data_IF_754266860746
#
_entry.id   IF_754266860746
#
_cell.length_a   1.000
_cell.length_b   1.000
_cell.length_c   1.000
_cell.angle_alpha   90.00
_cell.angle_beta   90.00
_cell.angle_gamma   90.00
#
_symmetry.space_group_name_H-M   'P 1'
#
loop_
_entity.id
_entity.type
_entity.pdbx_description
1 polymer ?
#
# COMPACT_ATOMS: atom_id res chain seq x y z
N UNK A 1 15.11 -7.23 1.12
CA UNK A 1 15.02 -5.39 1.75
C UNK A 1 13.53 -5.76 1.63
N UNK A 2 12.75 -5.58 3.32
CA UNK A 2 11.41 -4.59 3.72
C UNK A 2 11.87 -3.69 4.28
N UNK A 3 11.15 -2.22 4.24
CA UNK A 3 11.24 -1.12 4.73
C UNK A 3 9.97 -0.65 5.68
N UNK A 4 9.87 -0.39 6.24
CA UNK A 4 8.79 0.17 7.28
C UNK A 4 8.96 1.55 7.99
N UNK A 5 8.19 2.63 8.11
CA UNK A 5 8.21 3.86 7.73
C UNK A 5 6.97 4.76 8.05
N UNK A 6 6.98 5.08 9.49
CA UNK A 6 5.79 5.65 10.00
C UNK A 6 5.75 7.13 9.29
N UNK A 7 4.48 7.41 9.33
CA UNK A 7 3.67 8.57 8.17
C UNK A 7 3.39 9.70 9.25
N UNK A 8 4.42 10.76 9.43
CA UNK A 8 4.25 11.76 10.79
C UNK A 8 3.16 12.37 10.69
N UNK A 9 2.52 12.83 9.04
CA UNK A 9 1.28 13.69 8.96
C UNK A 9 0.39 12.97 9.07
N UNK A 10 0.14 11.31 9.56
CA UNK A 10 -1.13 10.00 9.40
C UNK A 10 -2.21 10.90 10.42
N UNK A 11 -1.80 11.09 11.39
CA UNK A 11 -3.13 11.63 12.15
C UNK A 11 -4.24 12.70 11.41
N UNK A 12 -2.81 13.67 10.67
CA UNK A 12 -4.00 14.90 10.23
C UNK A 12 -4.59 14.94 8.86
N UNK A 13 -3.83 13.77 8.26
CA UNK A 13 -4.48 13.56 7.02
C UNK A 13 -5.74 12.56 6.63
N UNK A 14 -5.90 11.64 7.54
CA UNK A 14 -6.40 10.09 7.43
C UNK A 14 -7.67 10.46 7.20
N UNK A 15 -8.58 11.70 8.21
CA UNK A 15 -9.80 11.39 8.14
C UNK A 15 -10.59 12.34 6.62
N UNK A 16 -9.68 13.28 6.25
CA UNK A 16 -9.65 13.42 4.74
C UNK A 16 -9.10 12.37 4.12
N UNK A 17 -8.34 11.64 3.57
CA UNK A 17 -8.28 10.47 2.90
C UNK A 17 -9.27 9.79 2.83
N UNK A 18 -9.95 8.89 3.82
CA UNK A 18 -11.32 8.55 4.29
C UNK A 18 -12.53 8.97 3.80
N UNK A 19 -12.34 10.20 4.07
CA UNK A 19 -13.68 10.89 3.47
C UNK A 19 -13.76 11.01 1.92
N UNK A 20 -12.61 11.32 1.25
CA UNK A 20 -12.41 11.29 0.05
C UNK A 20 -12.51 9.63 -1.05
N UNK A 21 -11.51 8.67 -0.42
CA UNK A 21 -12.23 7.51 -0.48
C UNK A 21 -13.51 6.50 -0.50
N UNK A 22 -14.35 7.36 0.72
CA UNK A 22 -15.71 7.05 0.82
C UNK A 22 -16.47 7.85 -0.48
N UNK A 23 -15.79 8.43 -0.84
CA UNK A 23 -16.59 9.24 -1.87
C UNK A 23 -16.35 8.92 -3.65
N UNK A 24 -14.92 7.95 -3.27
CA UNK A 24 -14.80 6.84 -5.05
C UNK A 24 -15.97 5.92 -5.23
N UNK A 25 -16.49 5.95 -6.72
CA UNK A 25 -17.11 4.84 -6.98
C UNK A 25 -17.28 3.48 -6.45
N UNK A 26 -18.37 2.78 -6.12
CA UNK A 26 -18.22 1.06 -5.49
C UNK A 26 -17.95 0.83 -6.48
N UNK A 27 -16.35 -0.31 -6.18
CA UNK A 27 -16.25 -1.49 -7.37
C UNK A 27 -16.23 -2.32 -6.07
N UNK A 28 -16.92 -3.79 -6.18
CA UNK A 28 -16.59 -4.83 -5.45
C UNK A 28 -16.09 -5.80 -6.10
N UNK A 29 -14.98 -6.12 -5.56
CA UNK A 29 -14.51 -7.57 -5.82
C UNK A 29 -15.04 -8.86 -4.60
N UNK A 30 -14.80 -9.90 -5.16
CA UNK A 30 -15.16 -11.28 -4.84
C UNK A 30 -14.50 -10.95 -3.00
N UNK A 31 -12.98 -10.68 -2.97
CA UNK A 31 -12.63 -10.67 -1.89
C UNK A 31 -12.47 -9.40 -1.14
N UNK A 32 -12.55 -8.52 -1.60
CA UNK A 32 -12.47 -6.83 -1.22
C UNK A 32 -14.20 -6.26 -0.96
N UNK A 33 -14.44 -5.56 -0.26
CA UNK A 33 -15.19 -4.85 0.06
C UNK A 33 -15.65 -3.80 -1.03
N UNK A 34 -14.69 -2.67 -0.89
CA UNK A 34 -14.57 -1.69 -1.98
C UNK A 34 -13.19 -1.43 -2.13
N UNK A 35 -13.03 -0.82 -3.66
CA UNK A 35 -11.63 -0.63 -4.38
C UNK A 35 -11.46 0.21 -5.73
N UNK A 36 -10.51 0.82 -6.39
CA UNK A 36 -11.14 1.20 -7.11
C UNK A 36 -9.74 0.65 -7.96
N UNK A 37 -9.13 -0.44 -7.93
CA UNK A 37 -8.15 -1.67 -8.76
C UNK A 37 -8.54 -1.21 -10.39
N UNK A 38 -9.55 -1.59 -10.68
CA UNK A 38 -10.41 -2.25 -12.03
C UNK A 38 -10.51 -0.87 -12.94
N UNK A 39 -11.18 0.23 -11.91
CA UNK A 39 -11.63 1.68 -12.96
C UNK A 39 -10.39 2.16 -13.57
N UNK A 40 -11.23 2.75 -14.78
CA UNK A 40 -10.47 3.18 -16.04
C UNK A 40 -9.61 4.22 -16.09
N UNK A 41 -8.06 4.40 -15.94
CA UNK A 41 -7.22 4.98 -15.83
C UNK A 41 -7.83 6.71 -15.80
N UNK A 42 -8.63 6.50 -16.70
CA UNK A 42 -9.36 8.12 -17.02
C UNK A 42 -10.09 8.41 -15.65
N UNK A 43 -10.94 7.32 -14.93
CA UNK A 43 -11.30 7.94 -13.28
C UNK A 43 -10.48 8.61 -12.72
N UNK A 44 -11.42 10.27 -12.33
CA UNK A 44 -10.84 10.49 -11.53
C UNK A 44 -10.65 10.11 -9.88
N UNK A 45 -9.62 9.91 -9.18
CA UNK A 45 -9.61 9.32 -8.40
C UNK A 45 -9.37 10.95 -6.92
N UNK A 46 -10.56 10.70 -6.42
CA UNK A 46 -10.85 11.66 -5.62
C UNK A 46 -9.15 11.72 -4.07
N UNK A 47 -9.29 11.34 -3.65
CA UNK A 47 -7.95 11.19 -3.04
C UNK A 47 -6.08 11.40 -3.13
N UNK A 48 -6.35 10.78 -4.89
CA UNK A 48 -5.14 11.22 -5.22
C UNK A 48 -3.95 12.00 -5.06
N UNK A 49 -4.44 13.57 -4.90
CA UNK A 49 -3.72 15.27 -4.84
C UNK A 49 -3.06 14.65 -3.23
N UNK A 50 -4.55 14.13 -2.18
CA UNK A 50 -4.31 14.47 -0.84
C UNK A 50 -3.26 13.09 -0.89
N UNK A 51 -2.88 11.99 -1.42
CA UNK A 51 -2.20 11.04 -0.99
C UNK A 51 -1.06 10.59 -1.93
N UNK A 52 -0.44 11.39 -3.04
CA UNK A 52 0.51 12.01 -3.88
C UNK A 52 1.44 12.89 -2.99
N UNK A 53 0.69 14.14 -2.72
CA UNK A 53 1.59 15.40 -1.58
C UNK A 53 1.96 14.48 -0.25
N UNK A 54 1.16 13.23 0.11
CA UNK A 54 1.60 12.83 1.57
C UNK A 54 2.78 12.14 0.93
N UNK A 55 2.62 10.88 0.22
CA UNK A 55 3.78 9.73 0.24
C UNK A 55 5.15 10.27 -0.81
N UNK A 56 4.74 11.43 -1.47
CA UNK A 56 6.46 11.53 -2.66
C UNK A 56 7.54 11.73 -1.70
N UNK A 57 7.50 12.85 -0.50
CA UNK A 57 8.58 13.02 0.22
C UNK A 57 9.54 11.50 1.06
N UNK A 58 8.35 10.87 0.98
CA UNK A 58 9.13 9.33 1.72
C UNK A 58 9.27 8.74 0.66
N UNK A 59 9.22 8.41 -0.44
CA UNK A 59 9.69 7.88 -1.36
C UNK A 59 11.02 8.56 -2.03
N UNK A 60 10.58 10.11 -1.89
CA UNK A 60 12.15 10.28 -2.33
C UNK A 60 13.67 10.14 -1.44
N UNK A 61 12.87 9.86 0.20
CA UNK A 61 13.71 9.16 0.88
C UNK A 61 14.51 8.20 1.14
N UNK A 62 13.39 7.43 0.65
CA UNK A 62 13.74 5.94 0.27
C UNK A 62 14.50 5.73 -1.06
N UNK A 63 14.20 6.29 -2.43
CA UNK A 63 14.95 6.19 -3.54
C UNK A 63 16.58 6.91 -2.87
N UNK A 64 17.07 7.87 -2.05
CA UNK A 64 17.92 8.56 -2.19
C UNK A 64 18.81 7.80 -1.01
N UNK A 65 18.07 6.85 0.12
CA UNK A 65 19.18 5.74 0.68
C UNK A 65 19.50 4.56 0.01
N UNK A 66 19.07 4.80 -0.86
CA UNK A 66 19.16 3.54 -2.00
C UNK A 66 20.12 3.68 -3.46
N UNK A 67 21.02 5.16 -2.79
CA UNK A 67 21.74 5.97 -4.14
C UNK A 67 20.89 6.24 -5.27
N UNK A 68 19.44 5.73 -5.34
CA UNK A 68 19.35 5.97 -6.89
C UNK A 68 18.86 7.20 -6.91
N UNK A 69 18.67 7.71 -7.85
CA UNK A 69 18.31 9.45 -8.72
C UNK A 69 16.72 9.47 -8.54
N UNK A 70 16.35 8.45 -9.35
CA UNK A 70 14.78 8.93 -10.07
C UNK A 70 14.43 7.30 -9.65
N UNK A 71 12.76 7.67 -8.87
CA UNK A 71 11.60 6.79 -8.88
C UNK A 71 10.66 6.78 -9.53
N UNK A 72 9.94 5.92 -10.24
CA UNK A 72 8.44 5.78 -11.24
C UNK A 72 7.64 4.83 -10.02
N UNK A 73 6.39 5.51 -10.24
CA UNK A 73 5.15 5.00 -9.65
C UNK A 73 4.33 4.64 -10.42
N UNK A 74 3.98 3.28 -10.52
CA UNK A 74 3.26 2.98 -11.93
C UNK A 74 1.37 3.01 -11.75
N UNK A 75 1.74 3.14 -10.96
CA UNK A 75 -0.22 2.49 -10.01
C UNK A 75 -0.32 2.48 -9.03
N UNK A 76 -1.45 3.06 -8.68
CA UNK A 76 -1.95 3.07 -7.12
C UNK A 76 -3.48 2.92 -6.80
N UNK A 77 -3.71 2.08 -5.66
CA UNK A 77 -5.12 2.27 -5.25
C UNK A 77 -5.42 1.73 -4.26
N UNK A 78 -6.80 1.89 -3.68
CA UNK A 78 -6.92 1.68 -2.54
C UNK A 78 -7.89 0.30 -2.74
N UNK A 79 -7.66 -0.22 -1.02
CA UNK A 79 -8.40 -1.32 -0.81
C UNK A 79 -9.62 -1.38 0.63
N UNK A 80 -10.10 -1.39 0.76
CA UNK A 80 -11.11 -1.54 1.76
C UNK A 80 -11.70 -2.70 1.84
N UNK A 81 -11.37 -3.82 3.47
CA UNK A 81 -11.97 -4.89 3.85
C UNK A 81 -12.84 -4.46 4.55
N UNK A 82 -14.17 -5.41 4.69
CA UNK A 82 -14.78 -5.80 5.76
C UNK A 82 -15.03 -6.81 5.88
N UNK A 83 -16.04 -7.46 6.99
CA UNK A 83 -16.02 -8.57 7.55
C UNK A 83 -15.94 -9.59 6.81
N UNK A 84 -14.93 -10.50 7.00
CA UNK A 84 -14.60 -11.77 6.13
C UNK A 84 -13.82 -11.48 4.82
N UNK A 85 -13.76 -10.31 4.41
CA UNK A 85 -12.70 -10.03 3.31
C UNK A 85 -11.19 -9.82 3.63
N UNK A 86 -10.84 -10.19 2.50
CA UNK A 86 -9.27 -10.38 2.24
C UNK A 86 -8.84 -10.20 1.21
N UNK A 87 -7.62 -10.30 0.90
CA UNK A 87 -7.21 -10.76 -0.40
C UNK A 87 -5.92 -11.97 -0.22
N UNK A 88 -6.24 -12.76 -1.50
CA UNK A 88 -5.14 -14.06 -1.33
C UNK A 88 -3.46 -13.89 -1.68
N UNK A 89 -2.78 -15.25 -1.68
CA UNK A 89 -1.15 -15.06 -2.26
C UNK A 89 -1.20 -14.61 -3.58
N UNK A 90 -0.32 -12.91 -3.35
CA UNK A 90 0.55 -13.41 -4.82
C UNK A 90 1.62 -12.33 -5.01
N UNK A 91 1.75 -11.89 -6.55
CA UNK A 91 2.90 -11.08 -6.43
C UNK A 91 2.57 -9.92 -7.52
N UNK A 92 3.50 -9.06 -7.31
CA UNK A 92 3.33 -7.91 -8.43
C UNK A 92 4.67 -8.08 -9.67
N UNK A 93 3.94 -8.28 -10.52
CA UNK A 93 5.40 -7.94 -11.83
C UNK A 93 5.18 -6.89 -12.44
N UNK A 94 6.40 -6.21 -12.93
CA UNK A 94 6.68 -5.40 -13.57
C UNK A 94 6.85 -4.18 -12.76
N UNK A 95 7.39 -4.28 -11.62
CA UNK A 95 7.73 -3.16 -10.58
C UNK A 95 9.01 -4.17 -9.29
N UNK A 96 9.94 -2.80 -9.06
CA UNK A 96 11.01 -3.04 -7.92
C UNK A 96 10.38 -3.51 -6.74
N UNK A 97 9.20 -2.71 -6.46
CA UNK A 97 8.43 -2.69 -5.04
C UNK A 97 7.17 -2.32 -4.92
N UNK A 98 6.59 -2.98 -4.22
CA UNK A 98 5.01 -3.05 -3.84
C UNK A 98 5.26 -1.93 -2.46
N UNK A 99 4.14 -1.29 -2.56
CA UNK A 99 4.09 -0.81 -1.23
C UNK A 99 2.70 -0.74 -0.34
N UNK A 100 2.52 -0.38 0.88
CA UNK A 100 0.91 -0.58 1.18
C UNK A 100 1.12 0.71 2.38
N UNK A 101 0.64 1.92 2.58
CA UNK A 101 0.07 2.45 3.53
C UNK A 101 -0.99 2.21 3.92
N UNK A 102 -0.73 2.09 5.72
CA UNK A 102 -2.37 1.59 6.45
C UNK A 102 -2.74 2.65 7.18
N UNK A 103 -3.68 3.30 6.19
CA UNK A 103 -4.81 4.36 6.27
C UNK A 103 -5.32 3.88 7.57
N UNK A 104 -5.94 2.61 7.77
CA UNK A 104 -7.06 3.09 8.63
C UNK A 104 -6.92 0.99 9.07
N UNK A 105 -6.13 0.73 10.24
CA UNK A 105 -5.88 -0.72 10.51
C UNK A 105 -6.14 -0.88 12.12
N UNK A 106 -7.41 -0.80 12.69
CA UNK A 106 -7.29 -1.23 13.98
C UNK A 106 -7.52 -2.05 14.51
N UNK A 107 -6.93 -3.13 13.45
CA UNK A 107 -6.41 -4.50 14.32
C UNK A 107 -4.70 -4.93 13.58
N UNK A 108 -3.69 -4.91 14.47
CA UNK A 108 -2.56 -4.70 14.02
C UNK A 108 -2.10 -6.21 13.42
N UNK A 109 -2.76 -7.25 13.94
CA UNK A 109 -2.78 -8.76 13.31
C UNK A 109 -3.41 -8.39 12.20
N UNK A 110 -3.80 -7.90 11.56
CA UNK A 110 -4.20 -8.11 10.29
C UNK A 110 -3.94 -7.22 9.20
N UNK A 111 -2.47 -7.35 9.37
CA UNK A 111 -1.64 -6.39 8.32
C UNK A 111 -1.60 -7.28 7.08
N UNK A 112 -0.86 -6.25 5.94
CA UNK A 112 -0.08 -7.29 5.14
C UNK A 112 0.97 -8.35 5.36
N UNK A 113 0.74 -9.73 5.60
CA UNK A 113 1.66 -10.85 5.37
C UNK A 113 2.68 -11.32 4.40
N UNK A 114 3.49 -11.73 4.60
CA UNK A 114 4.59 -11.45 3.44
C UNK A 114 5.64 -12.56 3.47
N UNK A 115 5.84 -13.73 2.84
CA UNK A 115 6.71 -15.06 2.77
C UNK A 115 7.66 -14.13 2.42
N UNK A 116 9.10 -14.89 3.32
CA UNK A 116 10.36 -15.36 2.32
C UNK A 116 10.63 -16.17 0.98
N UNK A 117 11.54 -15.94 0.51
CA UNK A 117 12.21 -16.60 -0.98
C UNK A 117 11.82 -18.38 -0.05
N UNK A 118 12.06 -18.62 0.80
CA UNK A 118 12.16 -19.70 1.48
C UNK A 118 10.63 -20.35 2.00
N UNK A 119 9.69 -19.57 1.55
CA UNK A 119 8.15 -19.41 1.79
C UNK A 119 7.88 -19.03 3.77
N UNK A 120 8.93 -18.73 4.09
CA UNK A 120 7.90 -18.46 5.32
C UNK A 120 7.70 -17.18 5.69
N UNK A 121 6.74 -17.30 7.10
CA UNK A 121 6.69 -16.13 6.97
C UNK A 121 7.44 -14.97 7.71
N UNK A 122 7.46 -13.84 7.61
CA UNK A 122 8.44 -12.70 7.95
C UNK A 122 7.24 -11.98 8.68
N UNK A 123 8.05 -12.11 10.24
CA UNK A 123 7.66 -11.57 11.01
C UNK A 123 7.68 -9.65 11.24
N UNK A 124 6.26 -9.38 11.17
CA UNK A 124 6.09 -7.47 10.71
C UNK A 124 5.82 -7.34 11.78
N UNK A 125 6.26 -5.91 12.28
CA UNK A 125 5.41 -4.94 13.39
C UNK A 125 5.25 -3.86 12.76
N UNK A 126 4.17 -3.33 12.37
CA UNK A 126 2.96 -2.99 11.59
C UNK A 126 1.72 -2.02 12.46
N UNK A 127 2.12 -0.95 12.42
CA UNK A 127 0.78 0.15 13.17
C UNK A 127 -0.15 0.66 11.67
N UNK A 128 -0.83 1.32 12.39
CA UNK A 128 -1.69 2.09 11.73
C UNK A 128 -1.12 3.22 10.99
N UNK A 129 -1.00 4.08 10.00
CA UNK A 129 -0.02 4.98 10.06
C UNK A 129 1.28 4.42 9.41
N UNK A 130 1.56 3.41 9.61
CA UNK A 130 3.05 2.85 8.81
C UNK A 130 2.77 2.56 7.29
N UNK A 131 4.27 3.14 6.40
CA UNK A 131 4.03 2.38 5.12
C UNK A 131 5.10 1.60 4.94
N UNK A 132 4.81 0.38 4.24
CA UNK A 132 5.95 -0.70 4.25
C UNK A 132 5.86 -1.02 2.70
N UNK A 133 6.82 -1.36 2.73
CA UNK A 133 7.36 -0.97 0.92
C UNK A 133 8.65 -2.63 0.92
N UNK A 134 8.27 -3.48 0.10
CA UNK A 134 8.85 -4.98 -0.15
C UNK A 134 8.71 -5.01 -1.59
N UNK A 135 9.91 -6.28 -1.90
CA UNK A 135 10.36 -6.15 -3.31
C UNK A 135 8.89 -6.85 -3.79
N UNK A 136 8.60 -6.25 -4.89
CA UNK A 136 7.06 -6.81 -6.00
C UNK A 136 7.53 -8.06 -6.02
N UNK A 137 8.20 -9.24 -6.03
CA UNK A 137 8.78 -10.77 -6.22
C UNK A 137 7.96 -11.34 -5.11
N UNK A 138 7.84 -10.76 -3.66
CA UNK A 138 7.53 -11.53 -2.83
C UNK A 138 6.68 -11.69 -2.46
N UNK A 139 5.79 -13.25 -2.14
CA UNK A 139 4.22 -13.35 -2.10
C UNK A 139 4.20 -12.90 -0.94
N UNK A 140 2.53 -12.26 -1.03
CA UNK A 140 1.98 -11.43 -0.12
C UNK A 140 0.47 -11.58 -0.03
N UNK A 141 -0.39 -11.51 1.06
CA UNK A 141 -1.69 -11.44 1.28
C UNK A 141 -1.85 -10.37 1.94
N UNK A 142 -2.96 -10.08 1.89
CA UNK A 142 -4.24 -9.46 3.16
C UNK A 142 -4.93 -10.70 3.55
N UNK A 143 -4.59 -11.05 4.99
CA UNK A 143 -5.24 -11.87 5.75
C UNK A 143 -6.63 -11.40 5.80
N UNK A 144 -8.07 -12.62 6.17
CA UNK A 144 -9.18 -12.27 5.61
C UNK A 144 -9.63 -11.42 7.21
N UNK A 145 -10.52 -10.11 7.93
CA UNK A 145 -10.81 -9.56 9.06
C UNK A 145 -11.78 -9.98 9.28
N UNK A 146 -11.73 -10.45 10.88
CA UNK A 146 -13.35 -11.01 11.34
C UNK A 146 -14.25 -9.52 12.17
N UNK A 147 -13.47 -8.77 12.17
CA UNK A 147 -14.29 -7.82 12.62
C UNK A 147 -13.67 -6.36 12.69
N UNK A 148 -14.36 -4.92 12.58
CA UNK A 148 -13.99 -3.69 12.22
C UNK A 148 -13.62 -3.47 10.34
N UNK A 149 -13.27 -2.59 10.02
CA UNK A 149 -13.18 -2.22 8.40
C UNK A 149 -11.60 -1.87 8.41
N UNK A 150 -10.47 -2.55 7.60
CA UNK A 150 -9.38 -1.69 7.17
C UNK A 150 -9.34 -1.48 6.22
N UNK A 151 -8.76 -0.05 5.55
CA UNK A 151 -8.65 0.54 4.36
C UNK A 151 -6.79 0.70 5.00
N UNK A 152 -6.61 0.16 2.92
CA UNK A 152 -4.92 0.57 2.78
C UNK A 152 -5.25 1.06 1.78
N UNK A 153 -3.50 1.97 1.19
CA UNK A 153 -4.05 2.07 -0.21
C UNK A 153 -2.11 1.24 -0.47
N UNK A 154 -2.57 0.81 -1.50
CA UNK A 154 -0.87 0.24 -2.16
C UNK A 154 -0.80 0.94 -3.28
N UNK A 155 0.67 0.77 -3.99
CA UNK A 155 1.18 1.25 -4.88
C UNK A 155 2.32 0.57 -5.16
N UNK A 156 2.59 0.33 -6.36
CA UNK A 156 3.72 -0.03 -6.97
C UNK A 156 4.85 0.94 -7.54
N UNK A 157 5.95 0.80 -7.46
CA UNK A 157 7.25 1.67 -7.74
C UNK A 157 8.42 0.88 -8.30
N UNK A 158 9.35 1.68 -9.29
CA UNK A 158 10.57 1.26 -9.64
C UNK A 158 11.48 2.52 -9.12
N UNK A 159 12.95 2.04 -8.86
CA UNK A 159 14.06 2.91 -8.60
C UNK A 159 14.63 2.31 -9.82
N UNK A 160 15.27 4.13 -10.54
CA UNK A 160 15.98 3.67 -11.94
C UNK A 160 17.50 4.50 -11.72
N UNK A 161 18.03 4.30 -12.34
CA UNK A 161 19.65 5.20 -12.21
C UNK A 161 20.09 5.12 -11.09
N UNK A 162 20.68 4.05 -10.84
CA UNK A 162 21.80 3.91 -9.71
C UNK A 162 23.14 4.43 -9.90
N UNK A 163 23.02 5.02 -9.42
CA UNK A 163 24.87 5.88 -9.24
C UNK A 163 25.65 4.52 -9.48
N UNK A 164 26.36 4.53 -10.59
CA UNK A 164 27.61 3.72 -10.85
C UNK A 164 28.28 3.92 -9.71
N UNK A 165 28.98 2.95 -8.72
CA UNK A 165 30.05 3.51 -7.97
C UNK A 165 31.05 3.68 -8.44
#
# INVERSE_FOLDING_TARGET
MIEIVSIKEHKRVKANLMKQIAAMPEEKLSTVSKTDWHLPPTTKRTYQNTFLKLILPYMDNFAKKYHCKEWEMHNFWFHQYDKYSGFDWHVHAGCNFSNVYFLNLPNKKTHTEILDINSKLIKLKINEGDLLTFPGYLRHRSPAIKKLSKTIIAFNTSINNVNKI
#
